data_IF_607547573271
#
_entry.id   IF_607547573271
#
_cell.length_a   1.000
_cell.length_b   1.000
_cell.length_c   1.000
_cell.angle_alpha   90.00
_cell.angle_beta   90.00
_cell.angle_gamma   90.00
#
_symmetry.space_group_name_H-M   'P 1'
#
loop_
_entity.id
_entity.type
_entity.pdbx_description
1 polymer ?
#
# COMPACT_ATOMS: atom_id res chain seq x y z
N UNK A 1 15.58 1.26 -5.84
CA UNK A 1 16.09 2.81 -6.67
C UNK A 1 14.78 3.00 -7.46
N UNK A 2 13.65 3.72 -6.84
CA UNK A 2 12.71 4.39 -7.85
C UNK A 2 12.04 5.27 -6.83
N UNK A 3 11.62 6.48 -7.54
CA UNK A 3 10.50 7.20 -7.39
C UNK A 3 9.13 6.64 -7.73
N UNK A 4 8.20 6.45 -6.95
CA UNK A 4 6.88 6.75 -6.28
C UNK A 4 6.48 7.31 -6.76
N UNK A 5 5.17 8.08 -7.42
CA UNK A 5 4.72 9.12 -7.92
C UNK A 5 2.84 8.76 -7.95
N UNK A 6 2.74 9.01 -7.28
CA UNK A 6 1.37 9.18 -7.33
C UNK A 6 0.30 10.14 -7.56
N UNK A 7 -0.83 10.41 -8.30
CA UNK A 7 -1.61 11.31 -8.41
C UNK A 7 -2.96 11.31 -8.90
N UNK A 8 -4.14 11.72 -8.62
CA UNK A 8 -5.43 12.17 -9.33
C UNK A 8 -5.75 13.80 -9.62
N UNK A 9 -7.11 13.52 -9.97
CA UNK A 9 -7.54 15.04 -10.06
C UNK A 9 -8.18 15.90 -8.85
N UNK A 10 -8.04 17.13 -9.07
CA UNK A 10 -8.54 17.88 -7.64
C UNK A 10 -7.65 18.16 -6.79
N UNK A 11 -8.01 18.39 -5.07
CA UNK A 11 -7.28 17.88 -3.91
C UNK A 11 -6.78 16.70 -3.91
N UNK A 12 -5.35 16.68 -3.11
CA UNK A 12 -5.00 15.15 -3.15
C UNK A 12 -5.10 14.52 -1.71
N UNK A 13 -6.31 14.92 -0.74
CA UNK A 13 -6.87 14.62 0.13
C UNK A 13 -7.62 13.15 -0.04
N UNK A 14 -8.51 12.92 -0.55
CA UNK A 14 -9.23 11.58 -1.07
C UNK A 14 -8.33 10.73 -1.67
N UNK A 15 -6.84 10.90 -2.12
CA UNK A 15 -5.96 10.07 -2.60
C UNK A 15 -4.76 9.59 -1.12
N UNK A 16 -4.70 10.83 -0.51
CA UNK A 16 -4.01 10.23 0.61
C UNK A 16 -4.76 9.68 1.65
N UNK A 17 -5.78 9.83 2.06
CA UNK A 17 -6.95 9.29 2.94
C UNK A 17 -7.36 7.77 1.79
N UNK A 18 -6.86 7.26 0.91
CA UNK A 18 -7.33 5.96 -0.13
C UNK A 18 -8.25 6.34 -0.81
N UNK A 19 -9.45 6.77 -0.20
CA UNK A 19 -11.35 7.06 -0.84
C UNK A 19 -10.82 7.11 -2.21
N UNK A 20 -10.41 7.19 -3.02
CA UNK A 20 -10.07 7.13 -4.23
C UNK A 20 -8.98 6.39 -4.57
N UNK A 21 -8.70 6.07 -5.65
CA UNK A 21 -7.55 5.29 -6.42
C UNK A 21 -6.50 6.65 -7.47
N UNK A 22 -5.81 6.19 -7.31
CA UNK A 22 -4.56 7.34 -8.23
C UNK A 22 -3.60 6.65 -9.42
N UNK A 23 -3.23 7.76 -10.13
CA UNK A 23 -2.63 7.30 -11.31
C UNK A 23 -0.99 7.06 -10.74
N UNK A 24 -0.23 5.61 -10.91
CA UNK A 24 1.17 5.35 -10.15
C UNK A 24 1.77 5.56 -11.42
N UNK A 25 3.09 6.23 -11.17
CA UNK A 25 3.97 6.41 -11.66
C UNK A 25 5.47 5.62 -11.22
N UNK A 26 5.99 4.84 -11.51
CA UNK A 26 7.57 3.98 -11.68
C UNK A 26 8.37 4.90 -12.07
N UNK A 27 9.19 5.60 -11.38
CA UNK A 27 10.61 6.83 -12.45
C UNK A 27 12.17 5.93 -11.44
N UNK A 28 12.89 5.11 -12.65
CA UNK A 28 14.11 4.89 -11.78
C UNK A 28 14.81 5.68 -11.82
N UNK A 29 15.86 5.60 -10.50
CA UNK A 29 16.49 6.29 -10.00
C UNK A 29 18.30 6.65 -9.66
N UNK A 30 18.71 5.25 -10.84
CA UNK A 30 19.78 4.76 -10.48
C UNK A 30 20.90 5.84 -11.11
N UNK A 31 20.59 6.76 -12.64
CA UNK A 31 21.45 7.85 -12.43
C UNK A 31 20.32 8.83 -12.40
N UNK A 32 21.21 9.28 -11.41
CA UNK A 32 20.34 10.82 -11.02
C UNK A 32 20.74 12.24 -12.69
N UNK A 33 21.30 11.69 -13.23
CA UNK A 33 21.06 12.39 -14.47
C UNK A 33 20.59 12.00 -15.44
N UNK A 34 19.76 11.06 -15.21
CA UNK A 34 18.91 10.04 -16.23
C UNK A 34 17.55 9.52 -15.49
N UNK A 35 16.87 10.21 -15.09
CA UNK A 35 15.62 10.14 -14.73
C UNK A 35 14.86 8.96 -15.71
N UNK A 36 14.15 7.80 -15.39
CA UNK A 36 13.34 7.55 -16.70
C UNK A 36 12.15 6.99 -16.21
N UNK A 37 10.82 7.12 -16.83
CA UNK A 37 9.56 6.59 -16.21
C UNK A 37 9.75 4.74 -16.50
N UNK A 38 9.45 4.25 -15.78
CA UNK A 38 9.91 2.43 -16.13
C UNK A 38 8.41 1.55 -15.86
N UNK A 39 7.65 2.11 -15.36
CA UNK A 39 6.22 1.65 -15.11
C UNK A 39 4.89 2.74 -15.54
N UNK A 40 3.99 2.82 -16.10
CA UNK A 40 2.92 3.81 -15.62
C UNK A 40 1.48 3.09 -15.46
N UNK A 41 0.75 3.29 -14.55
CA UNK A 41 -0.49 2.32 -14.21
C UNK A 41 -1.57 3.48 -14.27
N UNK A 42 -2.56 3.37 -14.95
CA UNK A 42 -3.84 4.14 -15.34
C UNK A 42 -5.06 3.07 -14.86
N UNK A 43 -5.70 4.52 -13.85
CA UNK A 43 -6.60 3.86 -13.09
C UNK A 43 -8.10 5.14 -13.05
N UNK A 44 -9.05 3.94 -12.92
CA UNK A 44 -10.25 5.01 -13.02
C UNK A 44 -10.69 5.83 -11.69
N UNK A 45 -10.80 7.24 -12.37
CA UNK A 45 -10.74 7.90 -10.89
C UNK A 45 -12.12 8.70 -10.97
N UNK A 46 -13.50 8.09 -10.18
CA UNK A 46 -14.31 8.08 -9.99
C UNK A 46 -14.71 10.03 -9.35
N UNK A 47 -14.08 10.51 -8.77
CA UNK A 47 -14.56 11.66 -7.80
C UNK A 47 -13.20 12.45 -7.29
N UNK A 48 -13.26 13.22 -7.29
CA UNK A 48 -12.61 14.47 -7.01
C UNK A 48 -13.09 15.79 -6.53
N UNK A 49 -12.26 16.33 -5.21
CA UNK A 49 -12.47 16.97 -4.40
C UNK A 49 -11.70 18.34 -4.56
N UNK A 50 -12.87 19.44 -4.89
CA UNK A 50 -12.37 20.93 -5.22
C UNK A 50 -13.01 22.08 -3.70
N UNK A 51 -12.69 23.24 -4.19
CA UNK A 51 -12.78 24.36 -3.57
C UNK A 51 -14.06 24.57 -3.63
N UNK A 52 -15.12 24.96 -2.75
CA UNK A 52 -16.53 25.18 -2.65
C UNK A 52 -16.89 26.31 -3.26
N UNK A 53 -17.49 26.55 -4.43
CA UNK A 53 -18.09 27.93 -5.05
C UNK A 53 -19.04 28.67 -3.96
N UNK A 54 -19.12 28.76 -2.76
CA UNK A 54 -19.77 29.77 -1.65
C UNK A 54 -19.25 30.89 -0.99
N UNK A 55 -20.10 31.94 -0.59
CA UNK A 55 -19.22 33.01 -0.43
C UNK A 55 -20.04 33.44 1.02
N UNK A 56 -18.76 32.85 1.72
CA UNK A 56 -19.11 32.80 3.49
C UNK A 56 -17.80 32.11 4.18
N UNK A 57 -17.58 31.17 3.25
CA UNK A 57 -16.87 30.06 4.41
C UNK A 57 -16.01 29.38 3.11
N UNK A 58 -14.46 29.28 2.89
CA UNK A 58 -13.94 28.62 1.58
C UNK A 58 -13.67 27.60 2.27
N UNK A 59 -14.90 26.32 1.94
CA UNK A 59 -14.98 24.78 2.11
C UNK A 59 -14.03 24.25 0.99
N UNK A 60 -14.37 22.97 1.28
CA UNK A 60 -14.09 21.57 0.21
C UNK A 60 -15.55 20.82 -0.25
N UNK A 61 -15.71 20.66 -1.48
CA UNK A 61 -16.69 19.52 -2.05
C UNK A 61 -15.62 18.74 -2.66
N UNK A 62 -16.45 17.30 -2.51
CA UNK A 62 -16.44 16.09 -3.90
C UNK A 62 -17.46 16.07 -4.88
N UNK A 63 -16.88 15.92 -5.93
CA UNK A 63 -17.87 15.87 -7.26
C UNK A 63 -17.17 14.74 -7.99
N UNK A 64 -17.95 14.58 -9.28
CA UNK A 64 -17.66 13.42 -9.73
C UNK A 64 -16.94 13.90 -11.10
N UNK A 65 -15.48 13.18 -11.11
CA UNK A 65 -14.36 13.83 -12.63
C UNK A 65 -15.68 12.98 -13.52
N UNK A 66 -15.39 14.24 -14.73
CA UNK A 66 -16.12 14.17 -16.17
C UNK A 66 -15.22 12.45 -16.49
N UNK A 67 -16.09 12.31 -17.51
CA UNK A 67 -16.13 10.66 -18.07
C UNK A 67 -15.13 10.98 -18.73
N UNK A 68 -14.55 11.89 -19.44
CA UNK A 68 -13.66 11.97 -20.39
C UNK A 68 -12.24 11.93 -19.76
N UNK A 69 -12.14 12.20 -18.58
CA UNK A 69 -10.67 12.44 -17.47
C UNK A 69 -10.93 11.23 -16.46
N UNK A 70 -11.67 10.48 -16.32
CA UNK A 70 -11.62 9.42 -15.44
C UNK A 70 -10.44 8.51 -15.95
N UNK A 71 -10.52 7.79 -17.14
CA UNK A 71 -9.82 7.11 -17.99
C UNK A 71 -8.12 8.09 -18.53
N UNK A 72 -7.73 9.08 -18.07
CA UNK A 72 -6.97 9.58 -18.81
C UNK A 72 -5.82 9.90 -17.28
N UNK A 73 -4.53 10.10 -17.63
CA UNK A 73 -3.43 10.08 -16.79
C UNK A 73 -3.38 12.05 -16.19
N UNK A 74 -3.05 11.61 -15.25
CA UNK A 74 -3.74 13.21 -14.44
C UNK A 74 -1.86 13.89 -14.64
N UNK A 75 -0.94 12.97 -14.54
CA UNK A 75 0.06 13.84 -14.99
C UNK A 75 0.84 13.85 -16.31
N UNK A 76 1.30 14.85 -16.85
CA UNK A 76 2.16 13.92 -18.23
C UNK A 76 3.79 13.93 -18.02
N UNK A 77 4.35 13.03 -18.73
CA UNK A 77 6.00 12.55 -18.24
C UNK A 77 6.94 13.64 -18.14
N UNK A 78 6.88 15.10 -18.43
CA UNK A 78 7.60 15.86 -18.25
C UNK A 78 7.57 16.46 -16.81
N UNK A 79 6.05 16.11 -15.83
CA UNK A 79 5.73 16.49 -14.86
C UNK A 79 6.06 15.44 -14.08
N UNK A 80 5.86 13.99 -14.35
CA UNK A 80 6.53 13.17 -13.40
C UNK A 80 7.69 13.12 -13.42
N UNK A 81 8.42 13.39 -14.33
CA UNK A 81 10.26 13.60 -14.15
C UNK A 81 10.80 14.88 -13.58
N UNK A 82 10.20 15.92 -13.23
CA UNK A 82 10.23 16.91 -12.62
C UNK A 82 10.08 17.07 -11.16
N UNK A 83 8.63 16.12 -10.62
CA UNK A 83 8.30 15.10 -9.44
C UNK A 83 9.58 14.46 -8.72
N UNK A 84 9.88 13.91 -10.11
CA UNK A 84 11.05 12.54 -9.52
C UNK A 84 12.50 13.48 -9.45
N UNK A 85 12.27 14.25 -10.00
CA UNK A 85 13.91 15.39 -9.71
C UNK A 85 13.83 16.12 -7.86
N UNK A 86 12.47 16.99 -8.00
CA UNK A 86 12.34 16.94 -6.65
C UNK A 86 12.22 16.32 -5.49
N UNK A 87 12.21 14.80 -5.45
CA UNK A 87 12.15 13.67 -4.76
C UNK A 87 13.85 13.43 -4.29
N UNK A 88 14.49 12.96 -5.80
CA UNK A 88 15.79 12.90 -5.37
C UNK A 88 16.12 14.27 -4.51
N UNK A 89 16.16 15.58 -4.26
CA UNK A 89 16.89 16.56 -4.11
C UNK A 89 15.99 16.76 -2.95
N UNK A 90 15.23 16.53 -2.27
CA UNK A 90 14.54 16.68 -1.10
C UNK A 90 14.89 15.16 -0.10
N UNK A 91 15.16 14.31 -1.07
CA UNK A 91 15.89 13.12 0.00
C UNK A 91 17.34 13.12 0.31
N UNK A 92 17.93 13.75 -0.71
CA UNK A 92 19.45 14.15 -0.82
C UNK A 92 19.69 15.42 0.56
N UNK A 93 18.44 16.47 0.58
CA UNK A 93 19.06 17.51 1.81
C UNK A 93 18.74 16.51 2.87
N UNK A 94 17.96 15.45 3.37
CA UNK A 94 17.67 15.07 4.79
C UNK A 94 17.99 14.13 4.89
N UNK A 95 18.94 13.28 3.78
CA UNK A 95 19.65 12.41 3.71
C UNK A 95 18.96 10.81 4.41
N UNK A 96 17.31 10.70 4.44
CA UNK A 96 16.89 9.57 4.57
C UNK A 96 15.85 9.54 3.70
N UNK A 97 14.66 8.29 3.45
CA UNK A 97 13.95 8.14 2.39
C UNK A 97 12.69 9.40 3.26
N UNK A 98 12.06 9.68 1.94
CA UNK A 98 11.09 10.93 2.42
C UNK A 98 9.47 10.67 1.55
N UNK A 99 8.56 11.04 2.27
CA UNK A 99 7.14 10.69 1.52
C UNK A 99 6.69 12.43 2.06
N UNK A 100 6.32 12.52 -0.05
CA UNK A 100 6.32 14.14 -0.34
C UNK A 100 5.22 14.25 -0.49
N UNK A 101 4.06 14.91 -0.39
CA UNK A 101 2.76 15.54 -1.08
C UNK A 101 3.25 16.88 -1.93
N UNK A 102 2.77 16.65 -2.81
CA UNK A 102 2.85 17.71 -3.71
C UNK A 102 1.16 18.52 -4.44
N UNK A 103 1.41 19.64 -5.32
CA UNK A 103 0.09 19.61 -6.44
C UNK A 103 0.57 20.59 -7.54
N UNK A 104 -0.06 19.96 -8.35
CA UNK A 104 -0.21 20.73 -9.35
C UNK A 104 -1.10 22.01 -9.86
N UNK A 105 -0.50 23.03 -10.12
CA UNK A 105 -1.21 24.62 -10.04
C UNK A 105 -1.61 24.59 -11.29
N UNK A 106 -3.21 25.32 -11.46
CA UNK A 106 -3.73 25.80 -12.55
C UNK A 106 -2.42 26.55 -13.40
N UNK A 107 -1.94 26.93 -12.90
CA UNK A 107 -0.39 27.56 -13.50
C UNK A 107 0.78 26.59 -14.26
N UNK A 108 0.47 25.46 -14.36
CA UNK A 108 1.49 24.11 -14.77
C UNK A 108 2.69 24.06 -14.11
N UNK A 109 2.79 24.74 -12.68
CA UNK A 109 3.43 24.56 -11.23
C UNK A 109 3.51 23.24 -10.74
N UNK A 110 4.13 22.66 -10.44
CA UNK A 110 4.47 21.89 -9.78
C UNK A 110 5.15 22.39 -8.01
N UNK A 111 4.02 22.38 -6.87
CA UNK A 111 4.50 22.81 -5.83
C UNK A 111 4.78 21.52 -4.40
N UNK A 112 5.84 21.41 -3.61
CA UNK A 112 5.57 20.72 -2.60
C UNK A 112 4.67 21.02 -1.46
N UNK A 113 4.03 20.98 -0.47
CA UNK A 113 3.16 20.63 0.42
C UNK A 113 3.68 20.18 1.33
N UNK A 114 3.99 19.39 1.38
CA UNK A 114 4.46 18.22 3.12
C UNK A 114 5.75 17.49 2.33
N UNK A 115 6.78 17.78 3.23
CA UNK A 115 7.61 16.68 3.47
C UNK A 115 8.26 16.07 4.15
N UNK A 116 8.05 14.84 4.70
CA UNK A 116 8.59 14.16 6.03
C UNK A 116 9.30 12.83 6.12
N UNK A 117 10.10 12.59 6.60
CA UNK A 117 10.73 11.18 6.52
C UNK A 117 9.85 9.95 6.52
N UNK A 118 10.13 9.18 5.47
CA UNK A 118 9.39 7.93 5.35
C UNK A 118 8.84 7.22 6.93
N UNK A 119 8.19 6.98 7.29
CA UNK A 119 7.97 6.11 8.74
C UNK A 119 7.97 4.80 8.73
N UNK A 120 9.01 4.50 7.77
CA UNK A 120 9.27 2.62 8.28
C UNK A 120 10.26 2.65 7.41
N UNK A 121 11.61 2.44 8.01
CA UNK A 121 13.11 1.29 7.54
C UNK A 121 13.72 2.47 8.42
N UNK A 122 13.94 3.03 9.17
CA UNK A 122 14.76 4.14 9.46
C UNK A 122 15.72 3.25 11.26
N UNK A 123 14.87 2.32 11.72
CA UNK A 123 15.61 1.60 12.89
C UNK A 123 15.91 0.41 12.53
N UNK A 124 15.45 -0.74 11.95
CA UNK A 124 15.82 -2.41 11.87
C UNK A 124 16.31 -2.43 10.07
N UNK A 125 16.06 -1.70 9.22
CA UNK A 125 15.83 -2.16 7.64
C UNK A 125 17.10 -2.35 6.98
N UNK A 126 18.92 -1.90 7.51
CA UNK A 126 19.79 -2.62 7.15
C UNK A 126 20.01 -3.74 7.44
N UNK A 127 20.31 -4.45 8.58
CA UNK A 127 20.92 -5.40 9.20
C UNK A 127 20.21 -6.61 8.98
N UNK A 128 18.52 -7.21 8.72
CA UNK A 128 18.14 -8.30 8.91
C UNK A 128 16.77 -8.07 8.36
N UNK A 129 16.36 -8.95 7.36
CA UNK A 129 15.32 -8.97 6.65
C UNK A 129 14.29 -10.41 7.30
N UNK A 130 13.31 -10.53 7.51
CA UNK A 130 12.69 -12.39 7.30
C UNK A 130 11.83 -12.61 5.96
N UNK A 131 12.46 -13.33 5.55
CA UNK A 131 11.74 -13.66 4.23
C UNK A 131 11.25 -15.07 4.95
N UNK A 132 9.63 -14.90 3.98
CA UNK A 132 8.84 -16.09 4.17
C UNK A 132 8.30 -17.28 2.92
N UNK A 133 8.69 -18.41 3.25
CA UNK A 133 8.34 -19.31 1.89
C UNK A 133 6.96 -19.90 2.21
N UNK A 134 6.08 -19.74 1.57
CA UNK A 134 4.68 -20.29 1.88
C UNK A 134 4.80 -22.67 0.52
N UNK A 135 4.63 -22.83 1.44
CA UNK A 135 4.71 -24.38 0.74
C UNK A 135 3.39 -24.49 -0.31
N UNK A 136 4.18 -25.42 -1.22
CA UNK A 136 3.19 -25.20 -2.39
C UNK A 136 1.82 -24.02 -2.53
N UNK A 137 2.45 -23.03 -2.67
CA UNK A 137 0.84 -22.33 -3.46
C UNK A 137 0.12 -22.70 -4.41
N UNK A 138 0.57 -23.11 -5.34
CA UNK A 138 0.26 -23.95 -6.76
C UNK A 138 -0.94 -24.86 -6.23
N UNK A 139 -0.81 -25.49 -5.38
CA UNK A 139 -1.62 -26.56 -4.69
C UNK A 139 -3.09 -26.25 -3.72
N UNK A 140 -2.71 -25.02 -2.60
CA UNK A 140 -3.48 -24.59 -2.07
C UNK A 140 -4.59 -23.57 -3.12
N UNK A 141 -4.21 -23.20 -4.24
CA UNK A 141 -4.85 -22.58 -5.19
C UNK A 141 -5.76 -23.73 -5.75
N UNK A 142 -5.46 -24.90 -6.69
CA UNK A 142 -5.87 -25.73 -7.32
C UNK A 142 -6.99 -26.15 -6.02
N UNK A 143 -6.66 -26.76 -4.94
CA UNK A 143 -7.65 -27.06 -4.09
C UNK A 143 -9.00 -25.99 -3.49
N UNK A 144 -8.89 -24.90 -4.10
CA UNK A 144 -9.78 -23.46 -3.93
C UNK A 144 -9.33 -22.92 -2.68
N UNK A 145 -9.07 -23.12 -2.00
CA UNK A 145 -8.43 -21.85 -1.02
C UNK A 145 -7.99 -20.48 -1.00
N UNK A 146 -7.66 -19.89 -2.45
CA UNK A 146 -7.56 -18.60 -2.71
C UNK A 146 -8.72 -18.25 -2.72
N UNK A 147 -8.76 -16.99 -2.08
CA UNK A 147 -10.06 -15.78 -2.21
C UNK A 147 -9.34 -14.83 -3.10
N UNK A 148 -10.03 -14.92 -4.23
CA UNK A 148 -10.21 -13.63 -5.27
C UNK A 148 -10.07 -11.81 -4.45
N UNK A 149 -9.33 -11.00 -4.65
CA UNK A 149 -9.02 -9.50 -4.31
C UNK A 149 -8.28 -8.84 -5.27
N UNK A 150 -8.62 -7.74 -4.92
CA UNK A 150 -8.40 -6.67 -6.12
C UNK A 150 -7.26 -5.54 -5.36
N UNK A 151 -6.74 -6.07 -3.86
CA UNK A 151 -6.30 -5.46 -2.99
C UNK A 151 -4.58 -5.35 -3.44
N UNK A 152 -3.89 -4.20 -2.48
CA UNK A 152 -2.59 -3.95 -2.42
C UNK A 152 -1.57 -4.81 -1.01
N UNK A 153 -0.73 -5.99 -1.66
CA UNK A 153 0.19 -6.16 -0.67
C UNK A 153 1.19 -4.92 0.13
N UNK A 154 1.22 -5.12 1.47
CA UNK A 154 1.73 -4.15 2.58
C UNK A 154 3.24 -5.17 3.57
N UNK A 155 4.03 -4.70 3.08
CA UNK A 155 4.90 -5.48 3.13
C UNK A 155 5.50 -6.88 2.86
N UNK A 156 5.92 -7.75 3.36
CA UNK A 156 6.26 -8.86 2.74
C UNK A 156 6.50 -10.17 4.25
N UNK A 157 5.24 -10.09 4.38
CA UNK A 157 5.07 -10.69 5.60
C UNK A 157 3.52 -11.71 5.60
N UNK A 158 3.75 -12.84 6.01
CA UNK A 158 2.61 -13.75 6.26
C UNK A 158 1.97 -13.61 7.84
N UNK A 159 0.35 -13.44 8.16
CA UNK A 159 -0.04 -13.33 9.10
C UNK A 159 -1.40 -14.71 9.41
N UNK A 160 -1.89 -15.27 9.91
CA UNK A 160 -2.58 -16.32 10.23
C UNK A 160 -3.27 -16.12 11.44
N UNK A 161 -4.74 -16.09 11.44
CA UNK A 161 -5.41 -15.78 12.83
C UNK A 161 -7.26 -15.73 12.22
N UNK A 162 -7.83 -15.45 13.20
CA UNK A 162 -9.67 -15.86 12.81
C UNK A 162 -9.72 -14.28 12.26
N UNK A 163 -10.68 -14.66 11.56
CA UNK A 163 -11.41 -13.92 10.65
C UNK A 163 -12.35 -12.68 11.81
N UNK A 164 -11.88 -11.43 12.16
CA UNK A 164 -12.58 -10.65 12.78
C UNK A 164 -13.33 -9.42 11.84
N UNK A 165 -14.33 -9.45 11.28
CA UNK A 165 -15.23 -8.80 10.73
C UNK A 165 -15.55 -7.88 11.96
N UNK A 166 -14.67 -6.24 11.63
CA UNK A 166 -15.38 -5.26 12.53
C UNK A 166 -16.25 -4.15 12.03
N UNK A 167 -16.84 -3.57 11.73
CA UNK A 167 -17.60 -2.32 10.94
C UNK A 167 -17.66 -1.15 11.66
N UNK A 168 -16.74 -0.96 12.86
CA UNK A 168 -16.56 0.35 13.62
C UNK A 168 -16.08 0.16 14.73
N UNK A 169 -15.24 0.88 15.17
CA UNK A 169 -14.00 1.07 15.95
C UNK A 169 -15.11 1.00 17.46
N UNK A 170 -15.81 1.10 17.76
CA UNK A 170 -16.63 1.07 18.83
C UNK A 170 -17.08 -0.34 19.37
N UNK A 171 -16.52 -1.74 18.29
CA UNK A 171 -16.72 -2.97 18.44
C UNK A 171 -15.03 -3.64 18.24
N UNK A 172 -13.82 -2.32 18.05
CA UNK A 172 -12.76 -3.11 18.14
C UNK A 172 -12.09 -3.94 19.32
N UNK A 173 -12.90 -3.23 20.58
CA UNK A 173 -12.45 -4.22 21.39
C UNK A 173 -13.15 -5.50 21.69
N UNK A 174 -13.50 -6.18 20.45
CA UNK A 174 -13.75 -7.80 20.29
C UNK A 174 -12.24 -8.01 19.90
N UNK A 175 -11.23 -7.50 19.42
CA UNK A 175 -10.20 -8.03 18.71
C UNK A 175 -9.36 -8.64 19.80
N UNK A 176 -8.43 -9.73 19.42
CA UNK A 176 -7.91 -10.44 20.02
C UNK A 176 -6.26 -10.46 19.51
N UNK A 177 -5.15 -10.76 20.27
CA UNK A 177 -4.03 -10.98 19.39
C UNK A 177 -4.20 -11.99 18.69
N UNK A 178 -3.46 -11.89 17.60
CA UNK A 178 -3.53 -12.56 16.78
C UNK A 178 -5.06 -12.51 15.34
N UNK A 179 -5.47 -12.15 16.01
CA UNK A 179 -6.88 -12.28 15.38
C UNK A 179 -6.37 -11.02 13.31
N UNK A 180 -7.12 -11.57 12.22
CA UNK A 180 -7.56 -10.55 11.54
C UNK A 180 -8.30 -9.85 11.20
N UNK A 181 -7.71 -8.46 11.43
CA UNK A 181 -8.96 -7.38 10.98
C UNK A 181 -9.09 -7.27 9.76
N UNK A 182 -10.54 -7.32 9.35
CA UNK A 182 -11.27 -7.10 8.59
C UNK A 182 -12.26 -5.87 8.42
N UNK A 183 -12.11 -4.94 7.57
CA UNK A 183 -12.46 -3.56 7.98
C UNK A 183 -12.89 -2.53 6.79
N UNK A 184 -13.88 -1.84 6.62
CA UNK A 184 -13.43 -0.90 5.35
C UNK A 184 -12.38 0.01 5.27
N UNK A 185 -12.03 0.99 6.39
CA UNK A 185 -11.35 1.32 6.43
C UNK A 185 -11.01 1.86 7.90
N UNK A 186 -9.00 2.23 8.65
CA UNK A 186 -9.04 2.11 9.81
C UNK A 186 -8.74 3.95 10.06
N UNK A 187 -8.77 4.31 10.86
CA UNK A 187 -8.09 6.12 11.35
C UNK A 187 -7.45 5.57 12.55
N UNK A 188 -6.84 7.07 13.26
CA UNK A 188 -5.48 6.86 14.03
C UNK A 188 -6.10 6.22 15.34
N UNK A 189 -7.54 6.29 15.72
CA UNK A 189 -7.87 5.84 16.88
C UNK A 189 -8.00 4.18 16.56
N UNK A 190 -7.64 3.28 15.72
CA UNK A 190 -7.40 2.05 15.74
C UNK A 190 -6.27 1.37 16.40
N UNK A 191 -5.26 2.67 15.91
CA UNK A 191 -3.33 1.75 16.08
C UNK A 191 -3.42 1.22 17.20
N UNK A 192 -4.32 1.44 18.25
CA UNK A 192 -4.22 0.53 19.73
C UNK A 192 -4.16 -1.28 19.58
N UNK A 193 -5.81 -1.00 19.26
CA UNK A 193 -6.29 -1.98 18.57
C UNK A 193 -5.52 -2.86 17.40
N UNK A 194 -4.50 -2.42 16.94
CA UNK A 194 -3.99 -3.50 15.56
C UNK A 194 -2.81 -4.15 16.42
N UNK A 195 -2.45 -3.35 17.51
CA UNK A 195 -1.00 -4.27 18.28
C UNK A 195 -1.42 -5.51 18.27
N UNK A 196 0.07 -6.60 17.69
CA UNK A 196 -0.51 -8.14 18.13
C UNK A 196 -1.55 -8.54 17.34
N UNK A 197 -1.96 -7.94 16.16
CA UNK A 197 -2.86 -8.81 15.31
C UNK A 197 -1.81 -9.67 14.28
N UNK A 198 -2.88 -10.21 14.10
CA UNK A 198 -1.74 -11.49 12.74
C UNK A 198 -2.11 -10.56 11.45
N UNK A 199 -2.69 -9.84 11.36
CA UNK A 199 -2.80 -9.17 10.04
C UNK A 199 -4.15 -7.53 10.22
N UNK A 200 -4.38 -7.43 8.93
CA UNK A 200 -5.22 -5.95 8.92
C UNK A 200 -5.74 -6.44 7.23
N UNK A 201 -7.05 -6.28 6.74
CA UNK A 201 -7.45 -6.20 5.34
C UNK A 201 -8.39 -5.08 5.49
N UNK A 202 -7.64 -4.45 4.60
CA UNK A 202 -9.12 -3.01 4.40
C UNK A 202 -9.75 -3.15 3.31
N UNK A 203 -11.16 -2.68 2.75
CA UNK A 203 -11.85 -2.32 1.52
C UNK A 203 -11.02 -1.54 0.87
N UNK A 204 -11.11 -0.17 1.60
CA UNK A 204 -10.60 1.15 1.37
C UNK A 204 -8.97 1.19 1.38
N UNK A 205 -8.68 2.48 0.73
CA UNK A 205 -6.88 2.77 1.31
C UNK A 205 -6.23 2.18 0.26
N UNK A 206 -5.03 3.37 -0.28
CA UNK A 206 -3.76 2.56 -0.57
C UNK A 206 -2.85 2.27 0.02
N UNK A 207 -1.48 2.20 -0.74
CA UNK A 207 -0.14 1.97 0.09
C UNK A 207 0.52 3.47 1.07
N UNK A 208 -0.02 4.26 0.94
CA UNK A 208 0.06 5.56 1.82
C UNK A 208 -1.04 5.38 2.98
N UNK A 209 -2.43 4.96 2.81
CA UNK A 209 -3.01 5.12 4.03
C UNK A 209 -3.02 5.09 5.27
N UNK A 210 -3.74 5.67 6.41
CA UNK A 210 -3.40 4.73 7.58
C UNK A 210 -3.08 3.39 8.08
N UNK A 211 -4.34 2.63 7.65
CA UNK A 211 -3.77 1.15 7.43
C UNK A 211 -2.20 0.54 7.09
N UNK A 212 -2.05 1.19 5.99
CA UNK A 212 -0.60 0.67 5.48
C UNK A 212 0.66 0.85 6.30
N UNK A 213 0.52 1.87 6.99
CA UNK A 213 1.38 3.22 7.56
C UNK A 213 1.67 2.43 8.97
N UNK A 214 0.64 2.12 9.34
CA UNK A 214 0.52 1.52 10.46
C UNK A 214 0.85 -0.01 10.60
N UNK A 215 0.36 -0.73 9.97
CA UNK A 215 0.72 -2.42 9.80
C UNK A 215 2.35 -2.26 9.85
N UNK A 216 2.58 -1.58 8.46
CA UNK A 216 4.89 -1.74 8.68
C UNK A 216 5.42 -1.52 9.83
N UNK A 217 4.99 -0.55 10.67
CA UNK A 217 5.09 0.36 11.91
C UNK A 217 5.22 -0.79 13.00
N UNK A 218 3.81 -2.00 13.41
CA UNK A 218 3.59 -2.96 13.76
C UNK A 218 4.10 -4.04 13.66
N UNK A 219 4.67 -4.50 12.22
CA UNK A 219 5.26 -5.57 11.59
C UNK A 219 4.11 -7.04 11.58
N UNK A 220 3.06 -6.42 10.98
CA UNK A 220 1.84 -7.13 10.93
C UNK A 220 1.42 -7.03 9.41
N UNK A 221 0.75 -8.56 8.86
CA UNK A 221 0.62 -8.66 8.25
C UNK A 221 -0.67 -7.46 7.12
N UNK A 222 -0.66 -6.99 6.04
CA UNK A 222 -1.69 -6.37 5.33
C UNK A 222 -2.15 -6.37 4.00
N UNK A 223 -3.29 -6.09 3.74
CA UNK A 223 -4.06 -5.70 2.45
C UNK A 223 -4.50 -5.24 2.58
N UNK A 224 -4.19 -3.49 1.24
CA UNK A 224 -5.49 -2.58 1.54
C UNK A 224 -6.44 -2.18 0.06
N UNK A 225 -7.09 -1.71 0.12
CA UNK A 225 -7.84 -1.20 -0.78
C UNK A 225 -8.04 -2.86 -1.70
N UNK A 226 -8.84 -3.57 -1.20
CA UNK A 226 -9.20 -4.78 -1.46
C UNK A 226 -10.71 -4.83 -1.23
N UNK A 227 -11.34 -4.59 -2.78
CA UNK A 227 -12.65 -3.69 -3.30
C UNK A 227 -13.44 -5.07 -2.77
N UNK A 228 -14.82 -5.08 -1.57
CA UNK A 228 -16.08 -5.86 -1.54
C UNK A 228 -15.02 -7.00 -0.66
N UNK A 229 -14.25 -6.70 0.43
CA UNK A 229 -13.28 -8.08 1.11
C UNK A 229 -14.50 -8.23 2.35
N UNK A 230 -15.02 -7.34 2.83
CA UNK A 230 -16.25 -7.41 4.41
C UNK A 230 -17.00 -8.36 3.84
N UNK A 231 -17.86 -8.10 2.60
CA UNK A 231 -18.81 -8.75 2.18
C UNK A 231 -18.25 -10.30 2.06
N UNK A 232 -17.55 -10.15 1.21
CA UNK A 232 -16.80 -11.65 0.61
C UNK A 232 -16.57 -12.52 2.15
N UNK A 233 -15.83 -11.90 2.90
CA UNK A 233 -15.57 -12.20 3.91
C UNK A 233 -16.73 -12.70 5.20
N UNK A 234 -17.95 -12.15 5.18
CA UNK A 234 -19.10 -12.26 5.46
C UNK A 234 -19.50 -13.75 5.19
N UNK A 235 -19.93 -13.64 3.86
CA UNK A 235 -20.03 -15.03 2.77
C UNK A 235 -18.95 -16.13 3.73
N UNK A 236 -17.42 -16.01 3.66
CA UNK A 236 -16.61 -17.24 3.74
C UNK A 236 -17.03 -17.67 5.40
N UNK A 237 -17.05 -16.75 5.90
CA UNK A 237 -17.85 -16.98 7.71
C UNK A 237 -18.71 -17.84 7.66
N UNK A 238 -19.73 -17.98 6.71
CA UNK A 238 -21.65 -18.72 6.76
C UNK A 238 -20.71 -20.08 6.14
N UNK A 239 -20.33 -20.12 5.29
CA UNK A 239 -19.56 -21.43 4.51
C UNK A 239 -18.70 -21.59 5.70
N UNK A 240 -18.55 -21.20 7.46
CA UNK A 240 -17.74 -22.30 8.05
C UNK A 240 -16.74 -21.42 7.90
N UNK A 241 -15.95 -20.65 7.62
CA UNK A 241 -14.33 -20.30 7.41
C UNK A 241 -14.10 -19.64 8.49
N UNK A 242 -13.44 -19.71 9.56
CA UNK A 242 -13.28 -19.09 10.61
C UNK A 242 -11.65 -18.70 10.46
N UNK A 243 -11.31 -18.78 9.90
CA UNK A 243 -9.44 -18.64 9.71
C UNK A 243 -9.23 -18.28 8.73
N UNK A 244 -8.38 -17.35 8.34
CA UNK A 244 -7.56 -17.07 7.33
C UNK A 244 -5.76 -16.98 7.09
N UNK A 245 -5.63 -17.18 6.51
CA UNK A 245 -3.75 -16.75 5.69
C UNK A 245 -4.07 -15.72 5.32
N UNK A 246 -3.34 -14.46 5.24
CA UNK A 246 -2.91 -13.41 4.62
C UNK A 246 -1.55 -13.18 4.46
N UNK A 247 -1.01 -13.53 2.90
CA UNK A 247 0.17 -13.72 2.34
C UNK A 247 0.76 -12.39 1.14
N UNK A 248 1.70 -11.51 2.35
CA UNK A 248 2.10 -10.71 1.51
C UNK A 248 3.51 -10.58 0.71
N UNK A 249 4.05 -12.25 1.23
CA UNK A 249 5.43 -12.32 1.41
C UNK A 249 6.34 -12.13 -0.13
N UNK A 250 5.19 -12.24 -1.46
CA UNK A 250 5.96 -12.15 -2.56
C UNK A 250 5.68 -11.04 -2.92
N UNK A 251 4.88 -9.69 -2.07
CA UNK A 251 4.86 -8.67 -2.79
C UNK A 251 2.97 -8.12 -3.30
N UNK A 252 2.86 -9.61 -3.77
CA UNK A 252 1.34 -9.73 -4.17
C UNK A 252 0.20 -10.32 -3.24
N UNK A 253 -0.66 -9.64 -3.17
CA UNK A 253 -1.81 -9.97 -2.21
C UNK A 253 -2.65 -10.96 -2.32
N UNK A 254 -2.14 -12.01 -1.36
CA UNK A 254 -2.88 -13.75 -1.66
C UNK A 254 -3.45 -13.87 0.11
N UNK A 255 -4.93 -14.15 -0.09
CA UNK A 255 -5.86 -14.79 1.04
C UNK A 255 -6.02 -16.05 1.12
N UNK A 256 -5.48 -16.81 1.97
CA UNK A 256 -5.78 -18.54 1.86
C UNK A 256 -6.97 -18.66 3.00
N UNK A 257 -8.20 -19.26 2.57
CA UNK A 257 -8.93 -20.12 3.44
C UNK A 257 -8.87 -21.34 4.38
N UNK A 258 -7.33 -20.92 4.88
CA UNK A 258 -6.73 -22.09 5.47
C UNK A 258 -5.26 -21.42 6.26
N UNK A 259 -5.12 -22.55 7.13
CA UNK A 259 -3.74 -22.06 7.91
C UNK A 259 -2.61 -22.60 6.96
N UNK A 260 -2.05 -21.42 6.32
CA UNK A 260 -1.21 -22.66 5.01
C UNK A 260 -0.05 -22.31 5.57
N UNK A 261 1.08 -23.56 5.54
CA UNK A 261 2.35 -24.17 5.75
C UNK A 261 3.53 -23.18 5.08
N UNK A 262 4.65 -22.51 5.80
CA UNK A 262 5.16 -21.61 5.51
C UNK A 262 6.32 -21.71 6.57
N UNK A 263 7.64 -21.27 6.05
CA UNK A 263 8.84 -21.06 6.84
C UNK A 263 9.34 -20.12 6.92
N UNK A 264 9.93 -19.59 7.49
CA UNK A 264 10.74 -17.97 7.48
C UNK A 264 12.07 -18.09 8.13
N UNK A 265 12.84 -17.50 7.16
CA UNK A 265 14.34 -17.11 7.72
C UNK A 265 14.76 -16.30 7.24
N UNK A 266 15.21 -15.77 8.44
CA UNK A 266 16.00 -14.17 8.52
C UNK A 266 17.50 -13.69 8.56
N UNK A 267 17.28 -13.33 7.38
CA UNK A 267 18.69 -13.00 6.60
C UNK A 267 19.62 -11.45 7.59
N UNK A 268 20.67 -12.11 7.77
CA UNK A 268 21.62 -10.57 8.37
C UNK A 268 22.29 -10.33 6.93
N UNK A 269 21.73 -9.00 6.28
CA UNK A 269 22.82 -8.83 5.36
C UNK A 269 23.94 -8.25 5.51
N UNK A 270 24.32 -8.09 6.35
CA UNK A 270 26.12 -7.61 6.96
C UNK A 270 26.64 -8.97 7.05
N UNK A 271 26.22 -9.74 7.49
CA UNK A 271 26.54 -11.26 7.68
C UNK A 271 26.70 -12.50 6.05
N UNK A 272 26.27 -11.62 5.17
CA UNK A 272 26.59 -12.79 3.65
C UNK A 272 27.66 -12.55 3.41
N UNK A 273 28.18 -13.93 3.38
CA UNK A 273 29.54 -14.02 2.70
C UNK A 273 30.24 -14.11 1.52
N UNK A 274 30.75 -13.19 1.41
CA UNK A 274 31.56 -12.54 0.12
C UNK A 274 31.53 -13.88 -0.78
N UNK A 275 30.93 -14.18 -1.80
CA UNK A 275 31.13 -14.70 -2.88
C UNK A 275 32.38 -14.61 -3.70
N UNK A 276 33.04 -15.83 -4.43
CA UNK A 276 33.53 -15.87 -5.57
C UNK A 276 33.25 -15.84 -6.97
N UNK A 277 31.97 -16.31 -6.81
CA UNK A 277 31.25 -16.27 -8.01
C UNK A 277 30.14 -14.92 -7.98
N UNK A 278 29.92 -14.26 -9.08
CA UNK A 278 28.90 -13.44 -9.23
C UNK A 278 27.31 -14.05 -9.53
N UNK A 279 26.63 -13.94 -8.20
CA UNK A 279 25.15 -14.70 -8.20
C UNK A 279 24.29 -13.61 -9.19
N UNK A 280 23.34 -14.21 -9.83
CA UNK A 280 22.94 -13.58 -11.02
C UNK A 280 21.12 -13.99 -10.64
N UNK A 281 20.68 -13.12 -10.69
CA UNK A 281 18.90 -13.71 -10.82
C UNK A 281 18.39 -13.76 -12.46
N UNK A 282 18.21 -14.68 -13.11
CA UNK A 282 17.39 -15.12 -14.29
C UNK A 282 15.73 -14.35 -13.82
N UNK A 283 15.20 -13.04 -14.18
CA UNK A 283 13.86 -12.46 -13.97
C UNK A 283 13.07 -12.71 -15.26
N UNK A 284 11.72 -13.09 -15.07
CA UNK A 284 11.06 -13.32 -16.72
C UNK A 284 9.78 -12.26 -16.66
N UNK A 285 9.73 -11.90 -15.17
CA UNK A 285 9.07 -10.43 -15.12
C UNK A 285 9.48 -9.52 -14.62
N UNK A 286 9.43 -8.14 -15.25
CA UNK A 286 9.32 -7.19 -14.81
C UNK A 286 9.26 -6.23 -13.36
#
# INVERSE_FOLDING_TARGET
NVVAIRGTWGLGELLVQGAEKGDEFLVFKHDPKKLRIIRRELVRKENMMIFSEGREQIGTEVIPIPEEKQMKYCLKDKEVLILADYAQKIREHYNTPMDIEWALGNNGKIYVVQARPETVHSQKGDTEEVFYLLEDPDKLEKDGYLVENSGTAIGRRIGYGKIKIIESINDAHLLREGDILITEETNPDWTSYMQNLGGVITEKGGPTCHAAIVSRELNISSIVGADNIVQIMKEKQREGNEYVTIDCSQGEPRIWLKAAEYDSDTIEFAKLPRTKTKVLVNLGIP
#
